data_IF_299845283611
#
_entry.id   IF_299845283611
#
_cell.length_a   1.000
_cell.length_b   1.000
_cell.length_c   1.000
_cell.angle_alpha   90.00
_cell.angle_beta   90.00
_cell.angle_gamma   90.00
#
_symmetry.space_group_name_H-M   'P 1'
#
loop_
_entity.id
_entity.type
_entity.pdbx_description
1 polymer ?
#
# COMPACT_ATOMS: atom_id res chain seq x y z
N UNK A 1 16.95 -5.47 29.84
CA UNK A 1 18.16 -6.50 28.96
C UNK A 1 18.09 -7.79 29.37
N UNK A 2 17.13 -8.00 28.22
CA UNK A 2 16.71 -9.91 27.72
C UNK A 2 17.87 -10.38 27.61
N UNK A 3 19.16 -10.49 27.46
CA UNK A 3 20.30 -10.96 26.53
C UNK A 3 20.49 -12.12 27.96
N UNK A 4 20.26 -12.33 29.50
CA UNK A 4 20.32 -13.06 30.05
C UNK A 4 18.90 -14.20 30.00
N UNK A 5 17.94 -13.97 29.45
CA UNK A 5 16.20 -14.93 29.37
C UNK A 5 17.32 -15.98 27.96
N UNK A 6 18.22 -15.59 27.12
CA UNK A 6 18.30 -16.44 25.89
C UNK A 6 19.42 -17.44 25.76
N UNK A 7 18.72 -18.70 26.05
CA UNK A 7 19.71 -19.88 26.72
C UNK A 7 20.02 -20.44 25.48
N UNK A 8 19.49 -20.42 24.40
CA UNK A 8 19.72 -21.10 23.26
C UNK A 8 20.05 -20.00 21.85
N UNK A 9 21.01 -20.28 21.09
CA UNK A 9 20.74 -19.30 19.54
C UNK A 9 21.13 -19.99 18.14
N UNK A 10 19.79 -20.43 17.94
CA UNK A 10 20.35 -21.44 16.62
C UNK A 10 20.60 -20.78 15.70
N UNK A 11 20.82 -21.49 14.73
CA UNK A 11 20.43 -20.47 12.89
C UNK A 11 19.49 -21.05 12.81
N UNK A 12 18.83 -20.31 11.74
CA UNK A 12 16.92 -20.89 11.39
C UNK A 12 17.71 -22.25 10.45
N UNK A 13 18.58 -22.55 9.97
CA UNK A 13 18.84 -24.16 9.36
C UNK A 13 18.28 -24.91 10.82
N UNK A 14 18.43 -24.79 11.87
CA UNK A 14 18.32 -25.76 12.94
C UNK A 14 17.29 -25.67 13.87
N UNK A 15 16.36 -24.83 13.16
CA UNK A 15 15.33 -24.43 13.59
C UNK A 15 14.28 -26.21 13.99
N UNK A 16 14.31 -27.08 13.50
CA UNK A 16 14.12 -28.60 14.30
C UNK A 16 14.51 -28.86 15.35
N UNK A 17 16.28 -28.46 15.73
CA UNK A 17 16.66 -29.00 16.79
C UNK A 17 16.05 -27.90 17.80
N UNK A 18 16.11 -26.87 17.40
CA UNK A 18 15.24 -25.51 18.17
C UNK A 18 13.58 -26.04 18.76
N UNK A 19 13.22 -26.57 17.98
CA UNK A 19 12.02 -27.22 18.44
C UNK A 19 11.92 -28.48 18.88
N UNK A 20 13.41 -29.52 19.04
CA UNK A 20 13.24 -30.65 20.23
C UNK A 20 13.73 -30.14 21.32
N UNK A 21 14.43 -29.08 21.61
CA UNK A 21 14.78 -28.23 23.23
C UNK A 21 13.07 -28.45 23.40
N UNK A 22 12.34 -27.48 23.06
CA UNK A 22 11.34 -26.87 23.94
C UNK A 22 9.74 -27.73 23.75
N UNK A 23 10.17 -28.91 23.15
CA UNK A 23 9.01 -29.88 23.05
C UNK A 23 9.90 -30.77 23.38
N UNK A 24 10.85 -30.91 24.42
CA UNK A 24 11.59 -31.79 25.96
C UNK A 24 11.82 -33.46 25.18
N UNK A 25 12.06 -33.10 23.70
CA UNK A 25 12.87 -34.31 23.02
C UNK A 25 14.37 -34.44 23.56
N UNK A 26 14.90 -33.14 23.66
CA UNK A 26 15.97 -32.89 24.17
C UNK A 26 16.56 -32.83 25.75
N UNK A 27 17.00 -32.83 27.14
CA UNK A 27 16.44 -33.17 28.08
C UNK A 27 17.45 -32.23 28.29
N UNK A 28 17.02 -30.48 27.94
CA UNK A 28 18.33 -29.65 27.86
C UNK A 28 17.50 -28.49 28.62
N UNK A 29 17.52 -27.65 30.01
CA UNK A 29 17.25 -26.62 30.82
C UNK A 29 16.95 -25.61 30.15
N UNK A 30 16.00 -25.03 29.39
CA UNK A 30 15.68 -23.51 28.62
C UNK A 30 15.15 -22.53 29.20
N UNK A 31 15.43 -21.08 28.72
CA UNK A 31 14.56 -20.20 29.33
C UNK A 31 14.22 -19.38 28.21
N UNK A 32 15.16 -19.14 27.10
CA UNK A 32 14.55 -18.98 25.57
C UNK A 32 15.67 -19.30 25.24
N UNK A 33 14.66 -19.52 23.31
CA UNK A 33 15.61 -20.28 22.46
C UNK A 33 15.49 -19.20 21.34
N UNK A 34 16.26 -18.77 20.64
CA UNK A 34 16.44 -17.21 19.77
C UNK A 34 16.80 -18.13 18.57
N UNK A 35 16.28 -18.46 17.14
CA UNK A 35 16.86 -18.86 16.14
C UNK A 35 17.07 -17.29 15.42
N UNK A 36 18.26 -17.62 14.95
CA UNK A 36 19.25 -16.51 14.10
C UNK A 36 18.97 -16.41 12.39
N UNK A 37 18.95 -15.75 11.80
CA UNK A 37 18.64 -15.46 10.70
C UNK A 37 20.37 -15.16 9.94
N UNK A 38 20.82 -15.32 9.22
CA UNK A 38 22.18 -14.76 9.06
C UNK A 38 22.49 -13.53 8.23
N UNK A 39 22.81 -12.79 9.28
CA UNK A 39 23.31 -11.48 8.96
C UNK A 39 22.83 -11.03 7.39
N UNK A 40 21.63 -10.45 6.96
CA UNK A 40 21.63 -9.76 5.26
C UNK A 40 23.16 -9.23 5.58
N UNK A 41 24.05 -9.60 4.83
CA UNK A 41 24.70 -8.86 4.10
C UNK A 41 24.23 -7.49 3.59
N UNK A 42 24.82 -6.57 2.96
CA UNK A 42 24.30 -5.25 2.08
C UNK A 42 24.00 -6.18 0.68
N UNK A 43 23.61 -7.37 0.33
CA UNK A 43 22.69 -7.71 -0.37
C UNK A 43 21.13 -7.13 -0.39
N UNK A 44 20.98 -5.87 -1.40
CA UNK A 44 19.53 -5.49 -1.45
C UNK A 44 19.01 -6.51 -1.87
N UNK A 45 18.52 -6.82 -0.51
CA UNK A 45 17.40 -8.14 -1.02
C UNK A 45 16.67 -7.46 -1.64
N UNK A 46 16.21 -8.32 -3.39
CA UNK A 46 15.44 -8.07 -4.32
C UNK A 46 14.08 -7.45 -3.40
N UNK A 47 14.01 -6.21 -3.11
CA UNK A 47 12.03 -5.71 -2.74
C UNK A 47 10.96 -6.30 -3.69
N UNK A 48 12.02 -6.57 -5.38
CA UNK A 48 11.22 -6.96 -6.17
C UNK A 48 10.59 -8.28 -7.05
N UNK A 49 9.28 -8.87 -6.90
CA UNK A 49 9.14 -10.24 -7.30
C UNK A 49 8.16 -9.59 -8.28
N UNK A 50 8.97 -10.37 -9.40
CA UNK A 50 8.29 -10.20 -11.22
C UNK A 50 7.35 -11.22 -11.27
N UNK A 51 6.04 -11.22 -11.82
CA UNK A 51 5.01 -12.17 -12.26
C UNK A 51 5.24 -12.70 -13.58
N UNK A 52 4.61 -13.30 -13.99
CA UNK A 52 4.58 -13.33 -16.08
C UNK A 52 3.39 -12.80 -15.93
N UNK A 53 3.65 -11.70 -17.50
CA UNK A 53 3.10 -10.82 -17.10
C UNK A 53 2.42 -11.40 -18.47
N UNK A 54 0.68 -11.71 -18.31
CA UNK A 54 0.05 -11.68 -19.45
C UNK A 54 -0.02 -10.72 -20.46
N UNK A 55 0.38 -10.47 -21.71
CA UNK A 55 0.19 -9.36 -22.72
C UNK A 55 -0.23 -8.13 -22.46
N UNK A 56 0.68 -7.31 -22.23
CA UNK A 56 0.16 -5.64 -21.92
C UNK A 56 -0.67 -5.30 -23.11
N UNK A 57 -1.65 -4.76 -22.68
CA UNK A 57 -3.17 -4.14 -23.32
C UNK A 57 -2.13 -2.46 -23.38
N UNK A 58 -2.43 -1.66 -24.04
CA UNK A 58 -2.15 -0.46 -24.27
C UNK A 58 -3.23 0.36 -22.92
N UNK A 59 -3.20 0.13 -21.92
CA UNK A 59 -4.05 1.26 -21.20
C UNK A 59 -3.67 2.60 -21.05
N UNK A 60 -4.92 3.57 -20.66
CA UNK A 60 -4.29 4.83 -20.94
C UNK A 60 -3.85 4.92 -19.29
N UNK A 61 -4.02 4.10 -18.44
CA UNK A 61 -4.23 3.63 -16.78
C UNK A 61 -3.27 2.93 -16.55
N UNK A 62 -1.71 3.39 -16.08
CA UNK A 62 -0.81 2.06 -15.99
C UNK A 62 -0.45 2.04 -14.02
N UNK A 63 -1.19 1.35 -14.00
CA UNK A 63 -1.62 1.88 -12.10
C UNK A 63 -0.33 0.72 -11.45
N UNK A 64 0.19 1.49 -10.22
CA UNK A 64 0.99 1.05 -8.97
C UNK A 64 -0.07 1.42 -8.01
N UNK A 65 0.16 0.41 -7.39
CA UNK A 65 -0.81 0.68 -5.76
C UNK A 65 0.25 0.64 -4.88
N UNK A 66 0.58 1.32 -3.41
CA UNK A 66 1.08 1.66 -2.62
C UNK A 66 -0.13 1.33 -1.68
N UNK A 67 0.12 0.26 -0.85
CA UNK A 67 -0.98 -0.53 0.33
C UNK A 67 -1.60 -1.68 -0.66
N UNK A 68 -1.48 -2.85 0.52
CA UNK A 68 -2.33 -3.90 0.26
C UNK A 68 -3.08 -4.14 1.48
N UNK A 69 -3.93 -3.29 2.15
CA UNK A 69 -4.81 -3.51 3.18
C UNK A 69 -5.96 -4.04 2.69
N UNK A 70 -6.87 -3.53 3.96
CA UNK A 70 -8.22 -4.69 3.46
C UNK A 70 -8.95 -3.73 2.44
N UNK A 71 -8.77 -2.45 2.59
CA UNK A 71 -9.82 -1.66 1.70
C UNK A 71 -9.94 -2.05 0.54
N UNK A 72 -8.02 -1.88 0.04
CA UNK A 72 -7.47 -2.28 -1.22
C UNK A 72 -7.85 -3.63 -1.68
N UNK A 73 -7.81 -4.95 -0.82
CA UNK A 73 -8.24 -6.61 -1.43
C UNK A 73 -9.57 -6.42 -0.99
N UNK A 74 -10.45 -6.10 -0.56
CA UNK A 74 -12.09 -5.90 -0.58
C UNK A 74 -12.79 -5.24 -1.35
N UNK A 75 -12.35 -4.25 -1.14
CA UNK A 75 -13.24 -2.76 -2.01
C UNK A 75 -12.69 -2.65 -3.14
N UNK A 76 -11.68 -2.34 -3.57
CA UNK A 76 -10.95 -1.55 -4.63
C UNK A 76 -10.33 -1.80 -5.47
N UNK A 77 -9.54 -2.55 -5.48
CA UNK A 77 -8.89 -4.65 -6.33
C UNK A 77 -10.05 -4.98 -7.28
N UNK A 78 -11.08 -5.52 -6.56
CA UNK A 78 -12.62 -6.25 -7.37
C UNK A 78 -13.15 -5.26 -8.00
N UNK A 79 -13.05 -4.22 -7.67
CA UNK A 79 -14.26 -2.88 -8.69
C UNK A 79 -12.67 -2.34 -9.98
N UNK A 80 -11.61 -2.50 -9.41
CA UNK A 80 -10.61 -2.11 -10.54
C UNK A 80 -10.69 -3.14 -11.74
N UNK A 81 -10.31 -4.51 -11.86
CA UNK A 81 -10.85 -5.47 -12.38
C UNK A 81 -11.67 -5.64 -13.30
N UNK A 82 -12.86 -4.69 -13.15
CA UNK A 82 -14.07 -4.39 -13.88
C UNK A 82 -13.76 -3.09 -14.99
N UNK A 83 -12.60 -2.64 -14.96
CA UNK A 83 -12.57 -1.61 -15.78
C UNK A 83 -11.31 -1.60 -16.66
N UNK A 84 -10.67 -1.29 -17.49
CA UNK A 84 -9.29 -1.76 -18.77
C UNK A 84 -8.07 -1.01 -18.29
N UNK A 85 -7.82 -1.06 -16.51
CA UNK A 85 -6.74 -0.37 -15.73
C UNK A 85 -5.86 -1.41 -16.20
N UNK A 86 -4.53 -1.15 -16.58
CA UNK A 86 -3.44 -2.64 -16.64
C UNK A 86 -2.94 -1.91 -14.94
N UNK A 87 -2.68 -3.63 -14.27
CA UNK A 87 -2.19 -3.62 -12.81
C UNK A 87 -0.85 -3.61 -13.08
N UNK A 88 0.03 -2.72 -12.65
CA UNK A 88 1.94 -3.16 -12.69
C UNK A 88 1.98 -3.55 -11.97
N UNK A 89 2.08 -2.45 -10.95
CA UNK A 89 2.77 -3.36 -9.33
C UNK A 89 2.16 -2.61 -8.46
N UNK A 90 2.64 -3.50 -7.20
CA UNK A 90 2.21 -3.15 -5.77
C UNK A 90 2.78 -3.49 -4.59
N UNK A 91 2.90 -2.21 -3.90
CA UNK A 91 3.58 -2.17 -2.69
C UNK A 91 3.09 -2.48 -0.90
N UNK A 92 3.62 -3.59 -0.52
CA UNK A 92 3.84 -3.10 1.31
C UNK A 92 4.29 -3.76 1.95
N UNK A 93 4.80 -2.86 2.99
CA UNK A 93 5.93 -2.81 3.85
C UNK A 93 6.16 -4.21 4.44
N UNK A 94 5.41 -4.87 4.50
CA UNK A 94 5.12 -6.49 5.11
C UNK A 94 5.70 -7.38 3.60
N UNK A 95 5.63 -6.81 2.29
CA UNK A 95 6.05 -7.87 1.25
C UNK A 95 5.01 -8.94 0.74
N UNK A 96 4.84 -9.88 1.92
CA UNK A 96 3.75 -10.78 1.88
C UNK A 96 2.60 -10.45 1.42
N UNK A 97 2.09 -9.71 1.87
CA UNK A 97 0.51 -9.28 1.24
C UNK A 97 0.54 -8.62 -0.10
N UNK A 98 1.76 -8.03 -0.33
CA UNK A 98 1.67 -7.45 -1.67
C UNK A 98 1.61 -8.35 -2.18
N UNK A 99 2.42 -9.61 -2.24
CA UNK A 99 2.62 -10.72 -3.19
C UNK A 99 1.42 -11.67 -3.38
N UNK A 100 0.80 -11.74 -2.16
CA UNK A 100 -0.59 -12.21 -2.30
C UNK A 100 -1.61 -11.34 -2.75
N UNK A 101 -2.08 -10.04 -2.82
CA UNK A 101 -2.45 -9.11 -3.88
C UNK A 101 -1.85 -9.32 -5.42
N UNK A 102 -0.82 -9.17 -5.92
CA UNK A 102 -0.08 -9.52 -6.80
C UNK A 102 -0.73 -10.76 -7.48
N UNK A 103 -0.50 -12.09 -6.73
CA UNK A 103 -1.03 -13.10 -7.66
C UNK A 103 -2.62 -12.94 -8.01
N UNK A 104 -3.25 -12.33 -6.58
CA UNK A 104 -4.83 -12.74 -6.61
C UNK A 104 -5.20 -11.79 -8.34
N UNK A 105 -4.78 -10.21 -8.44
CA UNK A 105 -5.38 -9.50 -9.00
C UNK A 105 -4.89 -9.32 -10.34
N UNK A 106 -3.36 -10.14 -10.26
CA UNK A 106 -2.92 -9.90 -11.64
C UNK A 106 -2.10 -8.69 -11.69
N UNK A 107 -1.32 -8.40 -10.40
CA UNK A 107 -0.29 -7.33 -11.18
C UNK A 107 1.17 -8.08 -11.15
N UNK A 108 1.65 -7.36 -12.02
CA UNK A 108 3.23 -7.49 -13.16
C UNK A 108 4.14 -7.75 -11.81
N UNK A 109 4.16 -7.24 -11.09
CA UNK A 109 4.87 -7.89 -9.46
C UNK A 109 4.31 -6.92 -8.29
N UNK A 110 5.23 -7.67 -6.94
CA UNK A 110 4.81 -6.99 -6.01
C UNK A 110 6.36 -6.89 -5.38
N UNK A 111 6.19 -5.53 -4.18
CA UNK A 111 7.48 -4.97 -3.45
C UNK A 111 7.39 -4.60 -2.33
N UNK A 112 8.26 -4.69 -1.79
CA UNK A 112 8.60 -3.94 -0.46
C UNK A 112 8.38 -2.45 -0.03
N UNK A 113 8.84 -2.04 -1.24
CA UNK A 113 9.44 -0.55 -1.24
C UNK A 113 8.50 0.62 -2.51
N UNK A 114 7.66 1.22 -1.92
CA UNK A 114 7.07 2.09 -2.37
C UNK A 114 7.70 3.00 -3.61
N UNK A 115 8.91 3.47 -3.20
CA UNK A 115 9.76 4.35 -4.24
C UNK A 115 10.53 3.40 -5.54
N UNK A 116 10.26 1.96 -5.35
CA UNK A 116 10.40 1.24 -6.48
C UNK A 116 8.70 1.47 -7.10
N UNK A 117 7.43 1.83 -6.86
CA UNK A 117 6.16 1.74 -7.84
C UNK A 117 6.22 2.93 -7.97
N UNK A 118 6.82 4.00 -7.52
CA UNK A 118 7.07 5.72 -8.06
C UNK A 118 8.25 5.95 -9.36
N UNK A 119 9.20 5.20 -8.54
CA UNK A 119 9.90 5.68 -9.68
C UNK A 119 9.84 4.27 -11.18
N UNK A 120 8.76 4.26 -11.02
CA UNK A 120 8.80 2.54 -12.36
C UNK A 120 8.21 3.83 -13.94
N UNK A 121 9.02 3.53 -14.90
CA UNK A 121 8.48 3.91 -15.60
C UNK A 121 7.26 3.49 -16.72
N UNK A 122 6.86 2.21 -16.27
CA UNK A 122 5.74 1.58 -16.34
C UNK A 122 4.56 1.92 -15.55
N UNK A 123 4.75 2.92 -14.92
CA UNK A 123 3.91 3.25 -13.93
C UNK A 123 3.26 4.73 -14.15
N UNK A 124 2.06 5.23 -14.62
CA UNK A 124 1.46 6.44 -14.91
C UNK A 124 0.66 6.77 -13.42
N UNK A 125 -0.10 6.15 -12.91
CA UNK A 125 -0.75 6.63 -11.83
C UNK A 125 -0.80 5.80 -10.68
N UNK A 126 -0.26 6.45 -9.76
CA UNK A 126 -0.26 5.95 -8.21
C UNK A 126 -1.52 5.86 -7.35
N UNK A 127 -1.65 4.95 -6.89
CA UNK A 127 -3.05 4.73 -5.71
C UNK A 127 -2.28 4.24 -4.42
N UNK A 128 -2.59 5.26 -3.82
CA UNK A 128 -1.87 5.08 -2.35
C UNK A 128 -3.19 4.91 -1.02
N UNK A 129 -2.99 3.94 -0.76
CA UNK A 129 -3.68 3.20 0.40
C UNK A 129 -3.08 2.89 1.67
N UNK A 130 -2.08 3.32 1.94
CA UNK A 130 -1.14 3.00 3.31
C UNK A 130 -1.89 4.17 4.69
N UNK A 131 -1.29 3.70 4.94
CA UNK A 131 -1.58 4.72 7.11
C UNK A 131 -1.52 6.30 6.75
N UNK A 132 -2.73 7.09 7.12
CA UNK A 132 -3.00 8.14 6.88
C UNK A 132 -1.66 9.06 7.21
N UNK A 133 -0.81 8.81 8.26
CA UNK A 133 0.49 9.46 8.19
C UNK A 133 1.48 9.57 6.91
N UNK A 134 1.22 8.69 6.38
CA UNK A 134 1.90 8.68 5.16
C UNK A 134 1.63 9.46 3.50
N UNK A 135 0.37 9.39 3.76
CA UNK A 135 -0.44 9.91 2.32
C UNK A 135 0.22 11.32 2.01
N UNK A 136 0.71 12.04 2.74
CA UNK A 136 0.77 13.39 2.60
C UNK A 136 2.41 13.29 1.75
N UNK A 137 2.99 12.26 2.00
CA UNK A 137 4.94 12.12 1.46
C UNK A 137 4.78 11.59 0.95
N UNK A 138 4.06 10.18 0.41
CA UNK A 138 3.75 9.73 -0.69
C UNK A 138 3.18 10.95 -2.32
N UNK A 139 2.09 11.46 -1.31
CA UNK A 139 1.06 12.13 -2.70
C UNK A 139 2.94 13.18 -3.34
N UNK A 140 3.19 13.48 -3.27
CA UNK A 140 4.17 14.93 -3.13
C UNK A 140 5.32 13.81 -4.02
N UNK A 141 5.90 12.70 -3.69
CA UNK A 141 6.90 12.14 -4.43
C UNK A 141 6.09 11.53 -5.55
N UNK A 142 4.79 11.28 -5.32
CA UNK A 142 4.11 10.98 -6.68
C UNK A 142 4.33 12.15 -7.90
N UNK A 143 3.88 13.23 -7.66
CA UNK A 143 3.69 14.50 -7.88
C UNK A 143 5.02 14.59 -8.93
N UNK A 144 5.99 14.92 -7.84
CA UNK A 144 7.37 14.95 -8.24
C UNK A 144 8.04 14.46 -9.71
N UNK A 145 7.40 12.48 -8.96
CA UNK A 145 7.64 11.53 -10.23
C UNK A 145 6.62 11.72 -11.80
N UNK A 146 5.88 13.27 -11.71
CA UNK A 146 5.21 12.68 -12.52
C UNK A 146 4.04 12.55 -13.08
N UNK A 147 3.70 11.69 -11.96
CA UNK A 147 2.45 10.62 -11.69
C UNK A 147 1.30 11.18 -11.35
N UNK A 148 0.11 10.90 -11.76
CA UNK A 148 -1.02 11.17 -11.68
C UNK A 148 -1.13 10.17 -10.15
N UNK A 149 -2.42 10.75 -9.14
CA UNK A 149 -2.61 10.44 -7.77
C UNK A 149 -3.55 10.23 -7.59
N UNK A 150 -4.01 8.97 -7.02
CA UNK A 150 -5.02 8.65 -5.96
C UNK A 150 -5.12 8.60 -5.24
N UNK A 151 -5.57 9.42 -4.17
CA UNK A 151 -5.17 8.29 -2.38
C UNK A 151 -6.38 8.73 -1.97
N UNK A 152 -6.66 7.93 -0.94
CA UNK A 152 -7.38 7.16 0.14
C UNK A 152 -7.87 8.58 1.24
N UNK A 153 -8.72 8.91 1.70
CA UNK A 153 -8.48 9.59 2.85
C UNK A 153 -8.53 9.80 4.28
N UNK A 154 -7.78 10.78 4.57
CA UNK A 154 -7.48 12.19 4.42
C UNK A 154 -6.58 12.44 3.56
N UNK A 155 -6.19 13.47 2.56
CA UNK A 155 -5.05 13.84 1.79
C UNK A 155 -3.94 14.06 2.90
N UNK A 156 -4.25 14.84 3.82
CA UNK A 156 -3.22 15.13 4.98
C UNK A 156 -3.98 15.14 6.02
N UNK A 157 -3.10 15.07 7.44
CA UNK A 157 -3.84 15.42 8.79
C UNK A 157 -3.22 16.36 9.42
N UNK A 158 -2.87 17.60 8.94
CA UNK A 158 -2.76 19.39 9.49
C UNK A 158 -2.50 19.88 7.90
N UNK A 159 -2.20 20.80 8.30
CA UNK A 159 -2.22 22.29 7.21
C UNK A 159 -0.99 22.23 6.63
N UNK A 160 0.37 22.15 7.17
CA UNK A 160 1.34 22.27 6.31
C UNK A 160 1.21 21.13 5.54
N UNK A 161 1.43 20.07 5.96
CA UNK A 161 0.55 19.01 4.89
C UNK A 161 0.77 19.06 3.41
N UNK A 162 -0.81 19.81 3.59
CA UNK A 162 -1.77 20.07 2.41
C UNK A 162 -0.97 21.32 2.00
N UNK A 163 -0.33 22.27 2.79
CA UNK A 163 0.35 23.80 1.93
C UNK A 163 1.24 23.57 1.05
N UNK A 164 2.24 21.88 1.49
CA UNK A 164 3.25 21.31 0.47
C UNK A 164 2.37 20.76 -0.55
N UNK A 165 1.45 20.22 -0.13
CA UNK A 165 0.61 19.31 -1.58
C UNK A 165 0.48 20.51 -2.39
N UNK A 166 -0.30 21.13 -2.09
CA UNK A 166 -1.01 22.15 -3.22
C UNK A 166 -0.07 23.08 -3.88
N UNK A 167 1.30 23.53 -3.25
CA UNK A 167 2.40 23.98 -3.78
C UNK A 167 2.83 22.83 -5.39
N UNK A 168 3.35 21.70 -4.50
CA UNK A 168 3.98 20.89 -5.49
C UNK A 168 3.00 20.29 -6.76
N UNK A 169 1.71 20.68 -6.76
CA UNK A 169 0.81 20.42 -7.54
C UNK A 169 0.52 21.25 -8.55
N UNK A 170 0.51 22.58 -7.85
CA UNK A 170 1.00 23.96 -8.80
C UNK A 170 2.51 23.81 -9.54
N UNK A 171 3.36 23.32 -8.91
CA UNK A 171 4.79 23.09 -9.68
C UNK A 171 4.68 21.68 -10.84
N UNK A 172 3.83 21.04 -10.70
CA UNK A 172 3.65 19.58 -11.48
C UNK A 172 2.44 20.03 -12.63
N UNK A 173 3.01 20.12 -13.75
CA UNK A 173 1.80 20.46 -15.12
C UNK A 173 1.30 19.04 -15.78
N UNK A 174 -0.18 19.18 -15.69
CA UNK A 174 -0.70 17.82 -16.30
C UNK A 174 -1.20 17.02 -14.82
N UNK A 175 -0.48 16.49 -14.16
CA UNK A 175 -0.54 16.00 -12.97
C UNK A 175 -2.03 15.88 -12.58
N UNK A 176 -3.03 14.90 -12.57
CA UNK A 176 -4.42 14.71 -11.75
C UNK A 176 -4.34 14.17 -10.10
N UNK A 177 -4.19 14.90 -9.47
CA UNK A 177 -4.50 14.23 -7.93
C UNK A 177 -6.03 14.11 -7.31
N UNK A 178 -6.49 12.80 -6.92
CA UNK A 178 -7.63 12.64 -6.42
C UNK A 178 -7.61 11.92 -5.31
N UNK A 179 -8.54 12.36 -4.53
CA UNK A 179 -8.98 12.10 -3.06
C UNK A 179 -10.08 11.14 -2.82
N UNK A 180 -9.96 10.16 -2.42
CA UNK A 180 -10.82 8.71 -1.92
C UNK A 180 -11.75 9.35 -1.06
N UNK A 181 -12.37 10.07 -1.31
CA UNK A 181 -13.79 10.84 -0.78
C UNK A 181 -15.20 9.86 -1.56
N UNK A 182 -15.07 8.80 -0.98
CA UNK A 182 -15.67 7.51 -1.96
C UNK A 182 -17.07 7.98 -1.64
N UNK A 183 -17.97 7.96 -0.78
CA UNK A 183 -19.03 8.40 -0.35
C UNK A 183 -20.11 9.13 -0.73
N UNK A 184 -19.39 10.23 -1.72
CA UNK A 184 -19.70 10.76 -2.90
C UNK A 184 -20.74 10.20 -3.51
N UNK A 185 -20.33 9.12 -3.67
CA UNK A 185 -20.52 8.46 -5.16
C UNK A 185 -21.97 6.98 -4.47
N UNK A 186 -22.40 7.26 -3.19
CA UNK A 186 -23.33 6.24 -2.56
C UNK A 186 -24.69 6.32 -3.03
N UNK A 187 -25.40 5.84 -3.70
CA UNK A 187 -26.94 5.63 -4.24
C UNK A 187 -27.42 6.76 -3.51
N UNK A 188 -27.57 6.92 -2.02
CA UNK A 188 -28.68 7.90 -1.36
C UNK A 188 -27.81 8.69 -1.15
N UNK A 189 -26.45 8.83 -1.17
CA UNK A 189 -25.73 10.72 -1.19
C UNK A 189 -26.05 11.14 -2.45
N UNK A 190 -26.31 10.33 -3.77
CA UNK A 190 -26.13 10.43 -5.01
C UNK A 190 -27.91 11.16 -4.97
N UNK A 191 -28.90 10.03 -5.01
CA UNK A 191 -30.10 10.41 -4.33
C UNK A 191 -30.48 12.38 -4.12
N UNK A 192 -30.21 12.37 -2.50
CA UNK A 192 -30.00 13.27 -1.24
C UNK A 192 -29.48 14.90 -2.03
N UNK A 193 -28.29 14.36 -3.12
CA UNK A 193 -28.14 15.30 -3.76
C UNK A 193 -28.37 16.13 -4.65
N UNK A 194 -29.18 15.10 -5.74
CA UNK A 194 -30.01 15.32 -6.51
C UNK A 194 -31.50 16.34 -6.01
N UNK A 195 -31.83 15.86 -5.21
CA UNK A 195 -33.06 16.42 -4.46
C UNK A 195 -33.22 17.55 -4.49
N UNK A 196 -31.58 18.29 -3.37
CA UNK A 196 -31.71 19.55 -3.48
C UNK A 196 -30.64 20.35 -4.43
N UNK A 197 -30.95 19.48 -5.66
CA UNK A 197 -29.73 20.54 -6.76
C UNK A 197 -30.17 21.64 -6.96
N UNK A 198 -31.59 21.97 -7.03
CA UNK A 198 -32.12 23.39 -7.71
C UNK A 198 -32.68 24.28 -6.21
N UNK A 199 -32.16 23.97 -5.06
CA UNK A 199 -32.11 24.65 -3.83
C UNK A 199 -31.78 26.15 -3.76
N UNK A 200 -32.45 26.83 -3.44
CA UNK A 200 -31.61 28.36 -3.22
C UNK A 200 -31.70 28.96 -2.09
N UNK A 201 -32.49 28.29 -1.20
CA UNK A 201 -32.12 28.65 0.14
C UNK A 201 -31.41 28.07 1.01
N UNK A 202 -30.79 27.86 2.53
CA UNK A 202 -30.24 27.27 2.72
C UNK A 202 -30.50 26.43 3.72
N UNK A 203 -29.49 24.94 3.92
CA UNK A 203 -29.77 23.72 4.20
C UNK A 203 -29.66 23.72 5.59
N UNK A 204 -30.48 23.75 6.71
CA UNK A 204 -30.10 23.21 7.84
C UNK A 204 -29.95 21.60 7.78
N UNK A 205 -28.95 20.82 8.63
CA UNK A 205 -28.70 19.05 8.32
C UNK A 205 -28.33 18.94 9.61
N UNK A 206 -29.37 17.94 10.28
CA UNK A 206 -29.02 17.40 11.37
C UNK A 206 -28.59 15.44 11.37
N UNK A 207 -27.19 15.73 11.71
CA UNK A 207 -27.01 13.78 11.36
C UNK A 207 -26.70 13.65 12.82
N UNK A 208 -27.37 12.18 12.79
CA UNK A 208 -26.88 11.29 13.98
C UNK A 208 -26.30 10.27 14.11
#
# INVERSE_FOLDING_TARGET
>A
DVKNLITHRLPIENATEAYEIITGKQEEPFIGVLLTYPEAGNQKSGTRIDFPTITRHLSLVELGMIGAGLFANATLLPALKKTDIELVGIASAGGLKAQHSAKKFGFSYATSSADEIINDDNVNTVAILTRHDQHADLVVQGLKAGKNVFVEKPLAVNSEQLSVISEQLRNTQNAILTVGFNRRFAPLAQELSAFYADRVEPLYVHYR
#
